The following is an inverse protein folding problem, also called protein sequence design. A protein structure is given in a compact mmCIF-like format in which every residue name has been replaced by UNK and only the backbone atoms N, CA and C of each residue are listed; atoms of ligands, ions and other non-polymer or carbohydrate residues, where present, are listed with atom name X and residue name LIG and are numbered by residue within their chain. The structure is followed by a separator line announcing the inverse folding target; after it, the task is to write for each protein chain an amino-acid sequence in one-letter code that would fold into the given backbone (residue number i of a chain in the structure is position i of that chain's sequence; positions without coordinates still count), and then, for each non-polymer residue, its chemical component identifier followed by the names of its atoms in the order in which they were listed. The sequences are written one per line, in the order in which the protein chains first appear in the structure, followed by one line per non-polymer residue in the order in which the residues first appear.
data_IF_312257353821
#
_entry.id   IF_312257353821
#
_cell.length_a   1.000
_cell.length_b   1.000
_cell.length_c   1.000
_cell.angle_alpha   90.00
_cell.angle_beta   90.00
_cell.angle_gamma   90.00
#
_symmetry.space_group_name_H-M   'P 1'
#
loop_
_entity.id
_entity.type
_entity.pdbx_description
1 polymer ?
#
# COMPACT_ATOMS: atom_id res chain seq x y z
N UNK A 1 -6.46 28.30 -51.73
CA UNK A 1 -5.45 29.10 -51.10
C UNK A 1 -5.71 28.92 -48.99
N UNK A 2 -6.56 27.87 -48.96
CA UNK A 2 -7.05 27.95 -47.76
C UNK A 2 -7.18 27.01 -46.56
N UNK A 3 -6.53 25.41 -46.43
CA UNK A 3 -6.51 24.55 -45.59
C UNK A 3 -4.99 25.20 -44.76
N UNK A 4 -4.06 25.51 -45.38
CA UNK A 4 -2.56 25.82 -45.51
C UNK A 4 -2.47 27.58 -44.33
N UNK A 5 -2.87 28.21 -44.83
CA UNK A 5 -3.17 29.29 -43.83
C UNK A 5 -3.93 29.15 -42.62
N UNK A 6 -4.75 28.41 -42.43
CA UNK A 6 -5.91 27.70 -40.87
C UNK A 6 -5.16 26.80 -40.58
N UNK A 7 -4.17 25.84 -40.93
CA UNK A 7 -3.04 24.97 -40.15
C UNK A 7 -2.04 26.07 -39.56
N UNK A 8 -1.22 26.83 -40.40
CA UNK A 8 -0.46 27.72 -40.12
C UNK A 8 -0.91 28.30 -38.80
N UNK A 9 -1.76 28.95 -39.12
CA UNK A 9 -2.48 30.01 -37.57
C UNK A 9 -2.60 29.50 -36.55
N UNK A 10 -3.26 27.79 -36.94
CA UNK A 10 -3.49 27.03 -35.35
C UNK A 10 -2.10 26.95 -34.95
N UNK A 11 -1.04 26.29 -35.61
CA UNK A 11 0.22 26.14 -35.06
C UNK A 11 1.31 27.40 -34.53
N UNK A 12 0.96 28.49 -35.11
CA UNK A 12 1.05 30.27 -34.10
C UNK A 12 0.47 30.29 -33.00
N UNK A 13 -0.53 29.72 -33.23
CA UNK A 13 -1.48 30.09 -31.82
C UNK A 13 -1.11 28.70 -30.57
N UNK A 14 -0.43 27.50 -30.95
CA UNK A 14 -0.66 26.37 -30.31
C UNK A 14 1.03 27.03 -29.69
N UNK A 15 1.97 27.68 -30.67
CA UNK A 15 3.00 27.57 -30.18
C UNK A 15 3.09 28.77 -29.16
N UNK A 16 2.24 30.37 -29.32
CA UNK A 16 2.17 31.25 -28.44
C UNK A 16 1.67 31.05 -27.09
N UNK A 17 0.81 29.96 -27.32
CA UNK A 17 0.18 29.96 -25.74
C UNK A 17 1.23 28.74 -24.89
N UNK A 18 2.18 27.70 -25.44
CA UNK A 18 3.13 27.11 -25.12
C UNK A 18 4.02 27.94 -24.15
N UNK A 19 4.48 28.82 -25.30
CA UNK A 19 5.56 29.97 -24.84
C UNK A 19 5.57 31.03 -23.61
N UNK A 20 3.88 31.81 -23.80
CA UNK A 20 3.52 32.10 -22.89
C UNK A 20 3.25 31.47 -21.58
N UNK A 21 2.76 29.90 -21.33
CA UNK A 21 2.75 28.91 -20.47
C UNK A 21 4.10 29.04 -20.14
N UNK A 22 5.08 28.66 -21.07
CA UNK A 22 6.40 28.24 -20.21
C UNK A 22 7.19 30.09 -19.52
N UNK A 23 6.81 30.52 -19.83
CA UNK A 23 7.29 32.27 -19.51
C UNK A 23 6.12 32.45 -17.84
N UNK A 24 4.92 31.93 -17.79
CA UNK A 24 4.25 31.74 -16.84
C UNK A 24 4.49 30.95 -15.82
N UNK A 25 5.19 30.14 -15.99
CA UNK A 25 5.32 28.90 -15.24
C UNK A 25 6.81 29.02 -14.72
N UNK A 26 7.76 29.75 -15.24
CA UNK A 26 8.88 30.10 -14.77
C UNK A 26 9.18 31.43 -14.06
N UNK A 27 8.15 32.43 -14.31
CA UNK A 27 8.68 33.49 -13.37
C UNK A 27 7.26 34.15 -13.18
N UNK A 28 6.02 33.75 -13.14
CA UNK A 28 4.78 34.74 -12.49
C UNK A 28 3.80 33.60 -11.54
N UNK A 29 4.32 31.89 -11.92
CA UNK A 29 3.37 31.03 -11.12
C UNK A 29 3.79 31.14 -9.50
N UNK A 30 2.87 31.02 -8.18
CA UNK A 30 2.91 31.13 -7.63
C UNK A 30 4.19 30.19 -6.64
N UNK A 31 4.74 29.15 -7.61
CA UNK A 31 5.66 28.22 -7.01
C UNK A 31 6.98 28.73 -7.70
N UNK A 32 7.08 29.97 -8.65
CA UNK A 32 8.45 30.42 -9.18
C UNK A 32 9.57 31.14 -8.18
N UNK A 33 9.36 30.73 -7.12
CA UNK A 33 9.80 31.12 -6.13
C UNK A 33 11.07 30.22 -5.56
N UNK A 34 10.54 28.78 -6.17
CA UNK A 34 11.09 27.71 -5.48
C UNK A 34 12.15 27.04 -6.63
N UNK A 35 13.40 27.20 -6.14
CA UNK A 35 14.51 26.81 -7.29
C UNK A 35 13.96 25.12 -7.33
N UNK A 36 14.50 24.93 -8.72
CA UNK A 36 14.35 23.34 -9.59
C UNK A 36 14.89 22.93 -10.59
N UNK A 37 14.89 21.82 -10.90
CA UNK A 37 15.30 21.76 -12.54
C UNK A 37 14.33 22.21 -13.54
N UNK A 38 15.22 23.12 -14.34
CA UNK A 38 14.44 24.10 -15.52
C UNK A 38 13.40 23.32 -16.14
N UNK A 39 13.59 21.82 -16.70
CA UNK A 39 12.48 21.69 -17.43
C UNK A 39 11.28 20.72 -16.29
N UNK A 40 11.75 20.69 -14.97
CA UNK A 40 10.50 19.95 -13.94
C UNK A 40 9.83 21.53 -13.27
N UNK A 41 10.20 23.09 -13.74
CA UNK A 41 9.19 23.99 -13.35
C UNK A 41 8.33 24.48 -14.53
N UNK A 42 8.71 23.83 -16.03
CA UNK A 42 8.06 24.18 -17.17
C UNK A 42 7.15 22.72 -17.62
N UNK A 43 7.64 21.73 -17.02
CA UNK A 43 6.77 20.51 -17.08
C UNK A 43 6.92 19.25 -16.13
N UNK A 44 5.90 18.44 -16.21
CA UNK A 44 5.63 17.02 -15.55
C UNK A 44 6.61 16.37 -15.64
N UNK A 45 6.90 16.00 -17.18
CA UNK A 45 7.98 15.31 -18.15
C UNK A 45 8.86 14.86 -17.56
N UNK A 46 9.88 15.39 -17.02
CA UNK A 46 11.24 14.96 -16.28
C UNK A 46 10.42 14.05 -15.05
N UNK A 47 9.87 14.28 -14.60
CA UNK A 47 9.54 13.62 -13.03
C UNK A 47 8.61 12.55 -13.53
N UNK A 48 8.14 12.52 -14.70
CA UNK A 48 7.30 11.50 -15.74
C UNK A 48 8.47 10.42 -15.43
N UNK A 49 9.35 10.68 -16.80
CA UNK A 49 10.69 10.21 -17.25
C UNK A 49 11.17 9.34 -15.88
N UNK A 50 11.61 10.00 -14.58
CA UNK A 50 12.31 9.24 -13.64
C UNK A 50 11.53 8.29 -13.14
N UNK A 51 9.71 8.17 -13.12
CA UNK A 51 8.90 7.13 -12.46
C UNK A 51 8.53 6.08 -13.54
N UNK A 52 8.66 6.26 -14.59
CA UNK A 52 9.08 5.11 -16.11
C UNK A 52 10.09 4.37 -15.59
N UNK A 53 11.14 5.19 -14.98
CA UNK A 53 12.58 4.01 -15.07
C UNK A 53 12.61 3.48 -13.36
N UNK A 54 11.44 4.05 -12.66
CA UNK A 54 11.16 3.35 -11.33
C UNK A 54 12.34 3.88 -10.39
N UNK A 55 13.10 5.00 -10.61
CA UNK A 55 14.41 5.94 -9.77
C UNK A 55 13.95 6.91 -9.30
N UNK A 56 12.46 7.65 -9.69
CA UNK A 56 12.43 8.59 -9.00
C UNK A 56 12.66 9.42 -7.23
N UNK A 57 12.36 8.40 -6.87
CA UNK A 57 12.94 8.07 -5.51
C UNK A 57 14.81 8.75 -5.24
N UNK A 58 15.39 8.04 -6.12
CA UNK A 58 16.88 8.44 -6.26
C UNK A 58 17.05 9.83 -7.13
N UNK A 59 16.24 9.92 -8.07
CA UNK A 59 15.67 11.16 -8.67
C UNK A 59 15.72 12.75 -7.56
N UNK A 60 15.09 12.50 -6.74
CA UNK A 60 14.78 13.41 -5.93
C UNK A 60 15.29 13.82 -4.89
N UNK A 61 16.13 12.53 -4.41
CA UNK A 61 17.19 12.85 -3.48
C UNK A 61 18.40 13.67 -3.82
N UNK A 62 18.75 13.34 -5.44
CA UNK A 62 19.62 14.29 -5.86
C UNK A 62 19.36 15.62 -6.30
N UNK A 63 18.06 15.75 -6.18
CA UNK A 63 17.86 17.30 -6.45
C UNK A 63 17.79 17.52 -5.12
N UNK A 64 17.40 17.02 -3.98
CA UNK A 64 17.43 17.73 -2.43
C UNK A 64 19.05 17.79 -2.18
N UNK A 65 19.98 16.90 -2.94
CA UNK A 65 21.06 17.46 -2.49
C UNK A 65 21.87 18.45 -3.24
N UNK A 66 21.05 18.98 -4.20
CA UNK A 66 21.60 19.83 -5.22
C UNK A 66 20.38 21.36 -5.18
N UNK A 67 19.65 21.60 -4.46
CA UNK A 67 18.89 22.44 -4.39
C UNK A 67 18.38 22.63 -3.06
N UNK A 68 18.73 21.89 -2.03
CA UNK A 68 18.27 22.07 -0.33
C UNK A 68 17.12 21.25 -0.01
N UNK A 69 16.46 21.27 1.19
CA UNK A 69 15.30 20.81 1.65
C UNK A 69 13.89 20.81 1.15
N UNK A 70 13.60 22.21 0.11
CA UNK A 70 12.21 23.03 -0.30
C UNK A 70 12.71 23.11 -2.00
N UNK A 71 12.37 22.11 -3.01
CA UNK A 71 12.41 22.00 -4.28
C UNK A 71 11.19 21.93 -5.19
N UNK A 72 11.21 22.80 -6.31
CA UNK A 72 10.41 22.14 -7.21
C UNK A 72 10.32 21.16 -7.79
N UNK A 73 9.33 20.19 -8.12
CA UNK A 73 10.00 19.04 -9.08
C UNK A 73 8.64 18.92 -10.14
N UNK A 74 7.93 19.63 -10.25
CA UNK A 74 6.51 19.58 -11.37
C UNK A 74 6.37 21.09 -11.54
N UNK A 75 5.38 21.64 -12.28
CA UNK A 75 4.60 22.97 -12.15
C UNK A 75 3.89 23.21 -11.31
N UNK A 76 3.38 22.20 -10.83
CA UNK A 76 2.54 22.29 -9.48
C UNK A 76 2.66 22.06 -8.39
N UNK A 77 4.12 21.24 -8.26
CA UNK A 77 4.34 20.56 -6.88
C UNK A 77 5.76 20.81 -6.26
N UNK A 78 5.85 21.35 -5.11
CA UNK A 78 7.15 21.03 -4.08
C UNK A 78 6.96 20.32 -4.13
N UNK A 79 8.88 19.40 -3.84
CA UNK A 79 8.77 18.81 -2.24
C UNK A 79 9.45 19.57 -1.20
N UNK A 80 9.03 19.32 0.06
CA UNK A 80 9.31 19.43 1.04
C UNK A 80 9.70 18.51 1.92
N UNK A 81 10.95 19.07 2.41
CA UNK A 81 11.96 17.78 3.47
C UNK A 81 11.92 18.38 4.36
N UNK A 82 11.22 18.95 5.62
CA UNK A 82 11.66 19.64 6.77
C UNK A 82 10.78 19.05 7.60
N UNK A 83 10.92 19.44 9.40
CA UNK A 83 10.50 18.83 10.34
C UNK A 83 9.22 19.66 10.46
N UNK A 84 9.27 20.93 10.38
CA UNK A 84 8.17 22.63 10.05
C UNK A 84 7.20 21.71 9.29
N UNK A 85 7.33 21.30 7.80
CA UNK A 85 6.93 20.94 6.57
C UNK A 85 5.83 20.19 7.16
N UNK A 86 6.70 18.72 7.48
CA UNK A 86 6.15 17.43 7.82
C UNK A 86 4.72 17.67 8.78
N UNK A 87 4.85 19.00 9.57
CA UNK A 87 4.11 19.30 10.88
C UNK A 87 2.49 19.63 10.15
N UNK A 88 3.13 20.97 8.94
CA UNK A 88 2.30 22.01 8.53
C UNK A 88 1.07 21.05 8.04
N UNK A 89 2.07 19.97 6.79
CA UNK A 89 1.21 19.30 5.80
C UNK A 89 0.47 18.25 6.77
N UNK A 90 0.95 17.64 7.23
CA UNK A 90 0.39 16.31 7.87
C UNK A 90 -0.33 16.62 9.61
N UNK A 91 -0.53 17.80 9.99
CA UNK A 91 -1.47 17.71 11.05
C UNK A 91 -2.69 17.71 10.73
N UNK A 92 -3.96 17.45 11.72
CA UNK A 92 -5.08 16.65 11.02
C UNK A 92 -5.83 18.16 10.99
N UNK A 93 -5.38 19.34 11.52
CA UNK A 93 -6.12 20.83 11.10
C UNK A 93 -6.06 21.24 9.77
N UNK A 94 -4.53 20.82 9.36
CA UNK A 94 -4.20 21.47 7.93
C UNK A 94 -5.25 21.84 6.57
N UNK A 95 -4.61 22.95 6.19
CA UNK A 95 -5.81 23.14 5.19
C UNK A 95 -5.23 22.22 3.88
N UNK A 96 -5.04 20.80 3.89
CA UNK A 96 -4.36 20.08 2.67
C UNK A 96 -5.59 19.04 2.60
N UNK A 97 -5.05 18.40 1.58
CA UNK A 97 -5.96 16.77 0.99
C UNK A 97 -4.84 16.16 0.00
N UNK A 98 -5.32 15.02 0.31
CA UNK A 98 -4.49 14.03 -0.36
C UNK A 98 -4.27 14.45 -2.13
N UNK A 99 -3.75 14.29 -2.81
CA UNK A 99 -3.49 15.18 -4.08
C UNK A 99 -4.10 14.00 -4.92
N UNK A 100 -4.78 14.74 -6.64
CA UNK A 100 -5.56 13.80 -7.00
C UNK A 100 -5.56 12.68 -8.03
N UNK A 101 -3.69 13.03 -7.92
CA UNK A 101 -3.54 11.08 -8.33
C UNK A 101 -3.91 9.79 -7.85
N UNK A 102 -4.35 10.19 -6.78
CA UNK A 102 -4.97 9.55 -6.01
C UNK A 102 -6.17 8.47 -6.71
N UNK A 103 -6.82 9.32 -7.54
CA UNK A 103 -7.82 9.01 -8.62
C UNK A 103 -8.35 8.03 -9.24
N UNK A 104 -6.40 7.87 -9.41
CA UNK A 104 -6.19 6.74 -10.67
C UNK A 104 -6.41 5.57 -10.07
N UNK A 105 -6.14 5.24 -8.66
CA UNK A 105 -6.10 3.43 -8.10
C UNK A 105 -7.35 2.76 -7.88
N UNK A 106 -8.51 3.11 -7.30
CA UNK A 106 -10.10 3.18 -7.27
C UNK A 106 -10.41 2.17 -8.65
N UNK A 107 -10.67 0.77 -8.33
CA UNK A 107 -10.69 0.01 -9.18
C UNK A 107 -12.20 0.36 -9.68
N UNK A 108 -13.31 0.88 -9.44
CA UNK A 108 -14.68 1.81 -9.93
C UNK A 108 -14.54 3.26 -8.87
N UNK A 109 -15.39 3.76 -9.18
CA UNK A 109 -16.09 4.64 -7.98
C UNK A 109 -16.58 4.69 -7.17
N UNK A 110 -17.09 3.21 -6.86
CA UNK A 110 -17.81 2.47 -5.23
C UNK A 110 -16.48 2.05 -4.57
N UNK A 111 -15.51 1.98 -5.05
CA UNK A 111 -14.10 0.82 -4.12
C UNK A 111 -13.33 2.14 -3.81
N UNK A 112 -13.67 3.18 -3.33
CA UNK A 112 -12.46 3.90 -3.05
C UNK A 112 -12.66 3.69 -1.32
N UNK A 113 -11.37 3.89 -1.39
CA UNK A 113 -10.46 3.24 0.22
C UNK A 113 -10.18 3.85 1.23
N UNK A 114 -9.94 3.51 2.03
CA UNK A 114 -9.44 4.48 3.34
C UNK A 114 -7.77 5.10 2.95
N UNK A 115 -6.84 4.47 2.08
CA UNK A 115 -5.79 4.94 1.17
C UNK A 115 -5.64 6.12 0.67
N UNK A 116 -6.57 5.84 -0.92
CA UNK A 116 -7.04 6.78 -1.89
C UNK A 116 -8.17 7.57 -1.94
N UNK A 117 -8.91 7.71 -0.62
CA UNK A 117 -10.13 8.81 -0.45
C UNK A 117 -8.98 10.58 -0.12
N UNK A 118 -9.78 11.21 -1.14
CA UNK A 118 -9.22 12.92 -1.08
C UNK A 118 -9.78 13.21 -0.28
N UNK A 119 -11.54 13.00 -0.19
CA UNK A 119 -12.55 13.87 0.23
C UNK A 119 -11.85 13.83 1.86
N UNK A 120 -12.10 14.10 2.83
CA UNK A 120 -11.81 14.37 3.88
C UNK A 120 -13.11 13.60 5.52
N UNK A 121 -14.32 13.93 4.67
CA UNK A 121 -15.85 13.32 5.07
C UNK A 121 -15.28 11.93 4.99
N UNK A 122 -15.58 11.48 3.78
CA UNK A 122 -15.39 10.21 2.79
C UNK A 122 -13.87 8.91 4.14
N UNK A 123 -12.80 9.99 3.77
CA UNK A 123 -12.44 9.46 4.78
C UNK A 123 -12.23 8.98 6.01
N UNK A 124 -12.77 10.46 6.50
CA UNK A 124 -13.51 9.69 8.30
C UNK A 124 -14.32 9.24 8.55
N UNK A 125 -15.37 9.14 8.04
CA UNK A 125 -16.49 7.95 7.71
C UNK A 125 -15.79 6.38 8.10
N UNK A 126 -14.68 5.99 6.59
CA UNK A 126 -14.17 5.18 5.90
C UNK A 126 -12.94 5.03 7.32
N UNK A 127 -12.27 5.54 8.01
CA UNK A 127 -11.81 5.25 8.70
C UNK A 127 -12.07 5.26 10.48
N UNK A 128 -13.20 5.60 10.43
CA UNK A 128 -13.98 4.66 11.80
C UNK A 128 -14.26 3.63 12.01
N UNK A 129 -14.65 2.97 10.49
CA UNK A 129 -15.38 1.63 10.47
C UNK A 129 -13.82 1.01 10.57
N UNK A 130 -12.73 1.38 9.84
CA UNK A 130 -11.28 0.57 9.67
C UNK A 130 -10.57 0.43 11.04
N UNK A 131 -11.11 1.25 11.86
CA UNK A 131 -10.85 1.37 13.33
C UNK A 131 -11.26 -0.07 14.25
N UNK A 132 -12.19 -0.70 13.80
CA UNK A 132 -12.99 -1.43 14.81
C UNK A 132 -11.92 -2.99 14.25
N UNK A 133 -11.31 -3.24 12.69
CA UNK A 133 -10.56 -4.11 12.87
C UNK A 133 -9.00 -3.80 13.61
N UNK A 134 -8.56 -2.55 13.67
CA UNK A 134 -7.66 -2.23 14.57
C UNK A 134 -7.81 -1.61 16.31
N UNK A 135 -8.85 -2.20 16.28
CA UNK A 135 -8.75 -2.16 18.23
C UNK A 135 -7.96 -3.22 18.95
N UNK A 136 -7.53 -3.18 20.50
CA UNK A 136 -7.11 -3.67 20.82
C UNK A 136 -7.92 -5.40 21.36
N UNK A 137 -9.03 -5.30 21.41
CA UNK A 137 -9.72 -6.83 21.23
C UNK A 137 -9.67 -7.42 19.88
N UNK A 138 -9.51 -6.88 18.97
CA UNK A 138 -9.18 -7.25 17.34
C UNK A 138 -7.81 -7.78 17.38
N UNK A 139 -6.74 -7.00 17.33
CA UNK A 139 -5.34 -7.23 17.27
C UNK A 139 -4.88 -8.57 18.30
N UNK A 140 -5.42 -8.26 19.53
CA UNK A 140 -5.27 -9.91 20.13
C UNK A 140 -6.08 -11.08 19.80
N UNK A 141 -7.18 -10.82 18.78
CA UNK A 141 -7.63 -12.05 18.38
C UNK A 141 -6.72 -12.45 17.33
N UNK A 142 -5.96 -11.90 16.64
CA UNK A 142 -5.32 -11.27 15.26
C UNK A 142 -4.04 -12.69 15.73
N UNK A 143 -3.34 -12.23 16.94
CA UNK A 143 -1.92 -13.20 17.47
C UNK A 143 -2.18 -14.37 17.41
N UNK A 144 -2.49 -15.30 17.56
CA UNK A 144 -2.40 -16.54 17.14
C UNK A 144 -2.40 -17.05 15.91
N UNK A 145 -2.74 -16.39 14.72
CA UNK A 145 -3.00 -16.24 13.58
C UNK A 145 -1.30 -15.86 13.18
N UNK A 146 -0.99 -14.74 13.42
CA UNK A 146 0.44 -14.31 13.09
C UNK A 146 1.40 -15.22 13.89
N UNK A 147 1.42 -15.70 14.74
CA UNK A 147 1.93 -16.28 15.45
C UNK A 147 2.19 -18.15 15.05
N UNK A 148 1.27 -18.48 14.20
CA UNK A 148 1.38 -19.62 13.56
C UNK A 148 2.07 -19.49 12.06
N UNK A 149 1.89 -18.89 11.41
CA UNK A 149 2.43 -18.37 10.44
C UNK A 149 3.82 -17.92 10.95
N UNK A 150 4.13 -17.39 12.31
CA UNK A 150 5.72 -17.66 12.14
C UNK A 150 6.67 -18.71 12.52
N UNK A 151 6.05 -19.68 13.40
CA UNK A 151 6.32 -20.83 13.64
C UNK A 151 6.58 -21.64 12.68
N UNK A 152 5.55 -21.58 11.52
CA UNK A 152 5.70 -22.54 10.39
C UNK A 152 6.75 -22.14 9.47
N UNK A 153 6.98 -20.45 9.32
CA UNK A 153 8.20 -19.74 8.60
C UNK A 153 9.63 -20.46 9.55
N UNK A 154 9.46 -20.32 10.56
CA UNK A 154 11.05 -20.80 11.26
C UNK A 154 11.45 -21.99 11.15
N UNK A 155 10.17 -23.01 10.89
CA UNK A 155 10.15 -24.36 10.46
C UNK A 155 10.92 -24.59 9.14
N UNK A 156 10.25 -24.08 8.47
CA UNK A 156 10.86 -23.96 7.19
C UNK A 156 12.18 -23.63 6.62
N UNK A 157 12.25 -22.47 7.29
CA UNK A 157 13.93 -21.79 7.76
C UNK A 157 14.80 -22.94 8.08
N UNK A 158 14.40 -23.78 9.32
CA UNK A 158 15.29 -24.44 9.88
C UNK A 158 15.41 -25.60 8.43
N UNK A 159 14.07 -26.66 8.11
CA UNK A 159 14.37 -27.39 7.41
C UNK A 159 15.65 -26.35 5.95
N UNK A 160 15.50 -25.82 5.32
CA UNK A 160 16.30 -24.89 4.32
C UNK A 160 17.73 -25.05 4.85
N UNK A 161 18.07 -24.37 6.11
CA UNK A 161 19.56 -24.82 6.81
C UNK A 161 20.15 -26.21 6.63
N UNK A 162 19.25 -26.88 7.54
CA UNK A 162 19.35 -28.73 7.95
C UNK A 162 19.73 -28.84 6.68
N UNK A 163 18.71 -28.89 5.54
CA UNK A 163 19.31 -29.59 4.29
C UNK A 163 20.64 -29.37 3.55
N UNK A 164 20.71 -28.11 3.92
CA UNK A 164 21.63 -27.32 2.89
C UNK A 164 23.29 -27.38 3.55
N UNK A 165 24.24 -28.16 3.75
CA UNK A 165 25.67 -28.79 4.30
C UNK A 165 25.98 -27.33 4.45
N UNK A 166 25.58 -25.99 4.94
CA UNK A 166 26.43 -24.77 5.21
C UNK A 166 27.59 -23.82 4.30
N UNK A 167 26.47 -22.85 3.60
CA UNK A 167 27.15 -21.69 3.18
C UNK A 167 25.99 -20.86 2.41
N UNK A 168 25.32 -21.25 1.71
CA UNK A 168 24.33 -20.57 1.35
C UNK A 168 23.74 -19.55 1.86
N UNK A 169 23.46 -18.16 1.09
CA UNK A 169 22.97 -17.00 1.81
C UNK A 169 21.47 -17.17 1.12
N UNK A 170 20.75 -17.08 2.59
CA UNK A 170 19.16 -16.88 2.41
C UNK A 170 18.83 -15.75 1.54
N UNK A 171 17.81 -15.22 0.47
CA UNK A 171 17.54 -14.04 0.05
C UNK A 171 15.93 -13.55 1.06
N UNK A 172 16.95 -12.95 2.21
CA UNK A 172 15.48 -12.85 3.51
C UNK A 172 14.36 -11.62 2.80
N UNK A 173 14.26 -10.96 1.39
CA UNK A 173 13.47 -10.22 1.00
C UNK A 173 12.14 -11.04 0.42
N UNK A 174 12.44 -12.28 0.01
CA UNK A 174 12.04 -13.32 -0.39
C UNK A 174 11.01 -14.15 0.57
N UNK A 175 11.66 -14.62 1.64
CA UNK A 175 11.24 -15.48 2.80
C UNK A 175 9.80 -14.34 3.37
N UNK A 176 10.76 -13.43 3.35
CA UNK A 176 9.83 -12.43 4.33
C UNK A 176 8.31 -11.95 3.48
N UNK A 177 8.19 -11.79 1.98
CA UNK A 177 7.45 -11.29 1.12
C UNK A 177 6.28 -12.79 1.44
N UNK A 178 6.84 -14.31 1.75
CA UNK A 178 6.00 -15.16 1.24
C UNK A 178 5.12 -15.21 2.80
N UNK A 179 5.77 -14.95 4.00
CA UNK A 179 5.66 -15.24 5.07
C UNK A 179 4.47 -14.20 5.66
N UNK A 180 4.24 -12.48 4.89
CA UNK A 180 4.05 -11.36 5.35
C UNK A 180 2.03 -11.48 4.34
N UNK A 181 2.89 -12.07 3.27
CA UNK A 181 1.42 -12.55 2.42
C UNK A 181 0.74 -13.35 2.56
N UNK A 182 1.19 -14.68 3.22
CA UNK A 182 0.16 -15.91 4.13
C UNK A 182 -0.35 -15.18 5.25
N UNK A 183 0.35 -14.25 5.86
CA UNK A 183 -0.11 -13.76 7.24
C UNK A 183 -1.19 -12.70 7.07
N UNK A 184 -1.06 -11.53 6.14
CA UNK A 184 -2.19 -10.87 4.97
C UNK A 184 -3.14 -11.98 5.08
N UNK A 185 -3.26 -12.79 4.14
CA UNK A 185 -3.91 -13.78 3.60
C UNK A 185 -5.32 -14.04 4.67
N UNK A 186 -4.54 -14.78 5.58
CA UNK A 186 -4.87 -14.86 6.83
C UNK A 186 -5.64 -13.88 7.73
N UNK A 187 -5.31 -12.94 7.76
CA UNK A 187 -6.01 -11.86 8.38
C UNK A 187 -7.34 -11.12 7.49
N UNK A 188 -6.82 -11.08 6.22
CA UNK A 188 -7.90 -10.33 5.08
C UNK A 188 -8.79 -10.98 4.57
N UNK A 189 -8.60 -12.04 4.23
CA UNK A 189 -9.35 -13.37 3.67
C UNK A 189 -9.67 -14.58 4.66
N UNK A 190 -9.46 -14.82 5.66
CA UNK A 190 -9.39 -15.67 6.23
C UNK A 190 -8.99 -16.92 5.95
N UNK A 191 -7.86 -16.88 5.01
CA UNK A 191 -7.29 -18.33 4.45
C UNK A 191 -5.50 -17.79 4.57
N UNK A 192 -4.66 -18.88 4.79
CA UNK A 192 -3.21 -18.79 4.30
C UNK A 192 -3.23 -19.31 2.77
N UNK A 193 -2.22 -18.68 2.22
CA UNK A 193 -2.04 -19.11 0.29
C UNK A 193 -1.26 -19.81 0.31
N UNK A 194 -0.57 -20.42 1.25
CA UNK A 194 1.12 -21.26 1.69
C UNK A 194 1.83 -20.99 0.94
N UNK A 195 2.42 -19.63 0.73
CA UNK A 195 2.97 -18.85 -0.48
C UNK A 195 4.26 -19.72 0.25
N UNK A 196 4.52 -19.65 1.54
CA UNK A 196 6.11 -20.23 2.28
C UNK A 196 6.55 -21.18 2.17
N UNK A 197 5.37 -22.40 1.78
CA UNK A 197 5.75 -23.73 1.64
C UNK A 197 6.36 -23.92 0.25
N UNK A 198 7.36 -24.59 -0.06
CA UNK A 198 8.44 -24.96 -1.05
C UNK A 198 7.46 -24.83 -2.33
N UNK A 199 6.46 -25.90 -2.16
CA UNK A 199 5.72 -26.53 -3.27
C UNK A 199 4.74 -25.61 -3.91
N UNK A 200 4.55 -24.33 -2.66
CA UNK A 200 3.27 -23.78 -3.28
C UNK A 200 3.17 -23.04 -4.95
N UNK A 201 2.06 -23.44 -5.77
CA UNK A 201 2.37 -23.02 -7.36
C UNK A 201 1.46 -21.10 -6.58
N UNK A 202 1.13 -20.86 -5.50
CA UNK A 202 1.04 -19.34 -5.36
C UNK A 202 1.91 -18.26 -4.81
N UNK A 203 3.64 -19.01 -5.01
CA UNK A 203 4.27 -17.81 -4.81
C UNK A 203 4.93 -17.08 -5.58
N UNK A 204 4.14 -17.08 -6.58
CA UNK A 204 3.89 -15.93 -7.79
C UNK A 204 2.98 -14.66 -7.49
N UNK A 205 2.16 -14.90 -6.58
CA UNK A 205 1.05 -13.43 -6.67
C UNK A 205 1.77 -12.54 -5.66
N UNK A 206 2.86 -12.50 -5.18
CA UNK A 206 3.47 -11.33 -4.65
C UNK A 206 4.79 -10.15 -5.85
N UNK A 207 4.91 -11.28 -6.87
CA UNK A 207 5.21 -10.93 -8.27
C UNK A 207 4.29 -9.88 -9.12
N UNK A 208 2.90 -10.81 -8.76
CA UNK A 208 1.84 -10.33 -9.98
C UNK A 208 1.26 -8.90 -9.40
N UNK A 209 1.35 -8.75 -7.94
CA UNK A 209 0.89 -7.72 -7.11
C UNK A 209 1.82 -6.59 -7.56
N UNK A 210 3.39 -6.63 -7.40
CA UNK A 210 4.30 -5.82 -7.91
C UNK A 210 4.32 -5.18 -9.29
N UNK A 211 3.36 -6.16 -10.38
CA UNK A 211 3.64 -5.85 -11.91
C UNK A 211 2.24 -4.85 -11.81
N UNK A 212 1.30 -5.33 -10.87
CA UNK A 212 0.51 -4.57 -11.02
C UNK A 212 0.30 -2.88 -10.51
N UNK A 213 0.95 -3.02 -9.54
CA UNK A 213 1.68 -1.62 -8.82
C UNK A 213 1.96 -0.79 -9.90
N UNK A 214 2.92 -1.49 -10.30
CA UNK A 214 4.20 -1.07 -11.61
C UNK A 214 3.82 -0.64 -12.98
N UNK A 215 2.58 -0.98 -13.04
CA UNK A 215 1.50 -0.98 -13.71
C UNK A 215 0.80 0.33 -14.12
N UNK A 216 0.04 0.77 -12.65
CA UNK A 216 -0.80 2.26 -12.32
C UNK A 216 0.04 2.99 -11.99
N UNK A 217 1.28 3.10 -11.16
CA UNK A 217 2.12 3.92 -11.07
C UNK A 217 2.52 4.88 -11.80
N UNK A 218 3.19 4.64 -13.05
CA UNK A 218 3.55 5.84 -13.73
C UNK A 218 1.88 6.40 -14.42
N UNK A 219 0.93 5.71 -14.62
CA UNK A 219 -0.52 6.65 -15.12
C UNK A 219 -0.93 7.57 -13.96
N UNK A 220 -0.44 7.22 -12.60
CA UNK A 220 -1.00 8.05 -11.73
C UNK A 220 -0.28 9.80 -11.59
N UNK A 221 1.16 9.69 -12.06
CA UNK A 221 1.97 10.43 -12.31
C UNK A 221 1.81 11.02 -13.35
N UNK A 222 1.55 10.45 -14.56
CA UNK A 222 1.77 10.80 -15.91
C UNK A 222 1.20 12.67 -15.79
N UNK A 223 1.75 13.06 -16.87
CA UNK A 223 1.28 14.69 -17.08
C UNK A 223 -0.59 14.80 -17.55
N UNK A 224 -0.89 13.19 -17.59
CA UNK A 224 -2.16 13.44 -18.21
C UNK A 224 -2.99 12.64 -17.05
N UNK A 225 -2.66 12.42 -15.85
CA UNK A 225 -3.19 12.20 -14.72
C UNK A 225 -4.78 12.54 -14.70
N UNK A 226 -5.17 13.56 -14.74
CA UNK A 226 -6.11 14.31 -14.90
C UNK A 226 -7.39 14.25 -15.93
N UNK A 227 -6.70 14.01 -16.95
CA UNK A 227 -7.57 13.27 -18.03
C UNK A 227 -8.00 11.97 -17.41
N UNK A 228 -6.85 11.10 -17.41
CA UNK A 228 -7.26 9.78 -17.11
C UNK A 228 -8.54 9.70 -16.00
N UNK A 229 -7.82 10.27 -14.74
CA UNK A 229 -9.25 10.20 -13.73
C UNK A 229 -10.41 10.32 -14.04
N UNK A 230 -10.88 11.73 -15.21
CA UNK A 230 -11.71 12.35 -15.97
C UNK A 230 -12.05 10.80 -16.83
N UNK A 231 -11.48 10.13 -17.29
CA UNK A 231 -12.27 9.01 -18.81
C UNK A 231 -12.49 8.00 -17.81
N UNK A 232 -11.70 7.53 -17.16
CA UNK A 232 -12.15 6.57 -15.91
C UNK A 232 -13.47 5.96 -15.98
N UNK A 233 -13.92 7.04 -15.36
CA UNK A 233 -15.39 6.93 -15.15
C UNK A 233 -16.60 6.94 -16.31
N UNK A 234 -15.87 7.43 -17.44
CA UNK A 234 -16.47 7.79 -18.15
C UNK A 234 -16.30 6.94 -19.50
N UNK A 235 -16.27 5.79 -19.05
CA UNK A 235 -16.25 4.67 -20.13
C UNK A 235 -14.98 3.91 -20.54
N UNK A 236 -13.86 4.44 -19.85
CA UNK A 236 -12.42 4.02 -20.04
C UNK A 236 -11.89 2.71 -19.19
N UNK A 237 -12.91 2.39 -17.94
CA UNK A 237 -12.49 1.41 -17.22
C UNK A 237 -13.18 -0.36 -17.92
N UNK A 238 -14.17 0.20 -19.24
CA UNK A 238 -14.76 -0.82 -20.06
C UNK A 238 -13.45 -1.25 -20.69
N UNK A 239 -13.05 -0.55 -21.54
CA UNK A 239 -12.14 -0.25 -22.46
C UNK A 239 -10.77 -1.19 -22.01
N UNK A 240 -10.20 -0.85 -20.70
CA UNK A 240 -8.89 -1.17 -19.89
C UNK A 240 -9.05 -2.33 -19.44
N UNK A 241 -10.55 -3.06 -18.88
CA UNK A 241 -10.98 -4.43 -18.88
C UNK A 241 -10.96 -5.38 -20.06
N UNK A 242 -11.05 -4.91 -21.11
CA UNK A 242 -10.74 -5.34 -22.36
C UNK A 242 -9.57 -5.96 -23.04
N UNK A 243 -8.94 -4.90 -22.75
CA UNK A 243 -7.20 -4.32 -23.32
C UNK A 243 -6.48 -4.78 -22.08
N UNK A 244 -6.25 -5.06 -20.37
CA UNK A 244 -5.93 -5.02 -19.45
C UNK A 244 -4.77 -6.19 -19.47
N UNK A 245 -3.77 -5.59 -19.47
CA UNK A 245 -2.36 -6.87 -19.24
C UNK A 245 -2.76 -8.08 -18.09
N UNK A 246 -1.65 -9.12 -18.74
CA UNK A 246 -2.02 -10.14 -17.83
C UNK A 246 -2.22 -10.24 -16.27
N UNK A 247 -1.27 -9.25 -15.68
CA UNK A 247 -0.53 -9.31 -14.45
C UNK A 247 -2.19 -8.23 -14.05
N UNK A 248 -2.49 -7.47 -14.33
CA UNK A 248 -3.38 -6.68 -13.75
C UNK A 248 -5.07 -7.68 -13.70
N UNK A 249 -5.49 -8.41 -14.63
CA UNK A 249 -6.35 -9.35 -15.02
C UNK A 249 -6.68 -10.44 -14.23
N UNK A 250 -5.23 -11.59 -14.07
CA UNK A 250 -4.82 -12.40 -12.85
C UNK A 250 -5.00 -11.60 -11.10
N UNK A 251 -4.52 -10.55 -10.98
CA UNK A 251 -4.37 -9.99 -9.93
C UNK A 251 -5.78 -9.71 -9.30
N UNK A 252 -6.38 -8.88 -9.78
CA UNK A 252 -8.41 -9.18 -9.67
C UNK A 252 -8.72 -10.19 -9.40
N UNK A 253 -8.64 -11.15 -10.58
CA UNK A 253 -9.12 -12.40 -10.44
C UNK A 253 -8.74 -13.18 -9.01
N UNK A 254 -7.46 -13.10 -8.47
CA UNK A 254 -6.92 -13.44 -7.44
C UNK A 254 -7.95 -13.17 -6.38
N UNK A 255 -7.95 -11.69 -6.15
CA UNK A 255 -8.59 -10.98 -5.09
C UNK A 255 -10.06 -10.95 -5.14
N UNK A 256 -10.77 -11.12 -6.44
CA UNK A 256 -12.29 -11.27 -6.27
C UNK A 256 -12.51 -13.16 -5.98
N UNK A 257 -11.83 -13.93 -6.47
CA UNK A 257 -11.97 -15.19 -5.85
C UNK A 257 -12.08 -15.21 -4.32
N UNK A 258 -10.93 -14.58 -3.93
CA UNK A 258 -10.79 -14.84 -1.97
C UNK A 258 -11.64 -13.89 -1.73
N UNK A 259 -11.99 -12.75 -1.87
CA UNK A 259 -13.02 -11.94 -1.05
C UNK A 259 -14.45 -12.86 -1.04
N UNK A 260 -14.92 -13.07 -2.03
CA UNK A 260 -16.09 -14.01 -2.96
C UNK A 260 -16.51 -15.00 -1.80
N UNK A 261 -15.14 -15.68 -1.89
CA UNK A 261 -14.74 -17.19 -0.78
C UNK A 261 -15.18 -16.68 0.66
N UNK A 262 -14.50 -15.54 1.33
CA UNK A 262 -14.80 -15.12 2.44
C UNK A 262 -15.93 -14.80 2.57
N UNK A 263 -16.42 -13.75 1.95
CA UNK A 263 -17.86 -13.26 2.16
C UNK A 263 -18.61 -14.26 1.96
N UNK A 264 -18.76 -15.57 1.20
CA UNK A 264 -20.19 -16.50 1.38
C UNK A 264 -19.68 -17.26 2.88
N UNK A 265 -18.35 -17.73 3.27
CA UNK A 265 -18.34 -17.88 4.49
C UNK A 265 -18.64 -17.35 5.75
N UNK A 266 -18.23 -16.22 5.73
CA UNK A 266 -19.12 -15.19 7.11
C UNK A 266 -20.56 -14.86 6.75
N UNK A 267 -21.65 -15.14 5.51
CA UNK A 267 -22.68 -15.29 5.66
C UNK A 267 -23.45 -16.34 6.33
N UNK A 268 -22.47 -17.64 5.70
CA UNK A 268 -23.19 -18.92 5.73
C UNK A 268 -22.70 -19.10 7.41
N UNK A 269 -22.00 -18.54 8.29
CA UNK A 269 -21.82 -18.24 9.47
C UNK A 269 -22.67 -17.37 10.76
N UNK A 270 -23.27 -16.25 9.42
CA UNK A 270 -24.21 -15.32 9.99
C UNK A 270 -26.23 -16.13 9.89
N UNK A 271 -25.61 -16.82 9.15
CA UNK A 271 -27.11 -17.68 8.77
C UNK A 271 -27.16 -18.75 9.49
N UNK A 272 -26.28 -19.69 10.20
CA UNK A 272 -26.48 -20.52 10.52
C UNK A 272 -26.57 -20.97 12.46
N UNK A 273 -26.55 -19.09 12.98
CA UNK A 273 -26.84 -19.37 14.31
C UNK A 273 -26.63 -20.37 15.23
N UNK A 274 -25.19 -20.04 15.82
CA UNK A 274 -24.21 -20.02 16.75
C UNK A 274 -24.83 -21.43 17.11
N UNK A 275 -24.11 -22.50 16.20
CA UNK A 275 -23.28 -24.00 16.34
C UNK A 275 -22.03 -24.34 16.60
N UNK A 276 -21.28 -23.82 17.39
CA UNK A 276 -20.27 -24.38 18.07
C UNK A 276 -18.83 -24.12 17.91
N UNK A 277 -18.87 -23.50 16.82
CA UNK A 277 -17.25 -23.03 16.18
C UNK A 277 -17.53 -21.80 16.91
N UNK A 278 -16.08 -21.26 17.42
CA UNK A 278 -15.96 -19.12 18.05
C UNK A 278 -15.15 -19.41 16.12
N UNK A 279 -16.59 -18.57 15.83
CA UNK A 279 -16.29 -17.86 14.20
C UNK A 279 -15.16 -17.12 14.32
N UNK A 280 -14.09 -17.32 13.42
CA UNK A 280 -12.33 -16.92 13.16
C UNK A 280 -12.84 -15.07 13.28
N UNK A 281 -11.88 -14.43 14.17
CA UNK A 281 -12.28 -13.12 14.49
C UNK A 281 -10.71 -12.40 13.82
N UNK A 282 -10.93 -12.60 12.50
CA UNK A 282 -10.03 -11.87 11.20
C UNK A 282 -10.23 -10.50 11.26
N UNK A 283 -9.45 -9.60 10.75
CA UNK A 283 -9.78 -7.72 9.96
C UNK A 283 -11.36 -8.18 9.12
N UNK A 284 -11.04 -9.28 8.04
CA UNK A 284 -12.33 -9.44 7.37
C UNK A 284 -14.06 -9.40 7.77
N UNK A 285 -13.34 -10.17 9.14
CA UNK A 285 -14.78 -10.29 10.31
C UNK A 285 -15.26 -9.14 10.62
N UNK A 286 -14.33 -8.51 11.24
CA UNK A 286 -14.44 -7.26 11.84
C UNK A 286 -15.01 -5.83 10.70
N UNK A 287 -14.37 -5.60 9.90
CA UNK A 287 -15.01 -4.77 9.27
C UNK A 287 -16.26 -5.43 8.42
N UNK A 288 -16.54 -6.59 8.33
CA UNK A 288 -17.77 -7.22 7.55
C UNK A 288 -18.80 -6.85 8.68
N UNK A 289 -18.80 -6.39 9.77
CA UNK A 289 -19.32 -6.32 10.97
C UNK A 289 -19.89 -5.14 11.29
N UNK A 290 -18.82 -4.17 11.29
CA UNK A 290 -18.38 -2.47 11.17
C UNK A 290 -19.36 -1.83 11.10
N UNK A 291 -19.75 -0.84 11.98
CA UNK A 291 -20.39 0.12 11.55
C UNK A 291 -20.30 1.05 11.71
N UNK A 292 -19.69 2.11 11.19
CA UNK A 292 -19.75 3.69 11.69
C UNK A 292 -20.78 4.18 12.69
N UNK A 293 -20.20 4.55 13.66
CA UNK A 293 -21.41 5.39 15.01
C UNK A 293 -22.16 6.26 14.79
N UNK A 294 -21.25 7.19 13.28
CA UNK A 294 -22.20 8.19 13.16
C UNK A 294 -23.00 8.37 11.76
N UNK A 295 -22.94 7.59 11.46
CA UNK A 295 -23.86 7.45 10.20
C UNK A 295 -25.15 5.67 10.16
N UNK A 296 -24.47 5.10 11.09
CA UNK A 296 -25.13 3.94 11.06
C UNK A 296 -25.08 2.80 9.60
N UNK A 297 -24.02 3.53 8.83
CA UNK A 297 -23.45 2.76 7.95
C UNK A 297 -22.18 1.76 8.14
N UNK A 298 -21.99 0.49 7.90
CA UNK A 298 -20.88 -0.04 7.68
C UNK A 298 -20.69 0.23 6.06
N UNK A 299 -19.44 -0.76 5.25
CA UNK A 299 -18.79 -0.48 4.25
C UNK A 299 -20.19 -1.56 3.46
N UNK A 300 -20.04 -1.16 2.18
CA UNK A 300 -20.46 -1.70 0.93
C UNK A 300 -19.87 -3.14 0.58
N UNK A 301 -20.50 -3.58 0.21
CA UNK A 301 -19.47 -4.93 -0.69
C UNK A 301 -18.57 -4.05 -1.33
N UNK A 302 -18.83 -3.36 -2.33
CA UNK A 302 -17.06 -2.84 -3.37
C UNK A 302 -16.28 -2.31 -2.22
N UNK A 303 -16.95 -1.21 -1.06
CA UNK A 303 -15.63 -0.81 -0.31
C UNK A 303 -15.23 -1.95 0.49
N UNK A 304 -15.46 -2.64 1.27
CA UNK A 304 -15.20 -3.58 1.83
C UNK A 304 -14.03 -4.38 0.85
N UNK A 305 -14.58 -4.90 -0.40
CA UNK A 305 -13.56 -5.20 -1.32
C UNK A 305 -12.26 -4.48 -1.46
N UNK A 306 -12.67 -3.57 -1.75
CA UNK A 306 -11.54 -2.29 -2.06
C UNK A 306 -10.36 -2.42 -0.68
N UNK A 307 -11.12 -2.20 0.24
CA UNK A 307 -10.30 -2.29 2.20
C UNK A 307 -9.62 -3.32 1.60
N UNK A 308 -9.86 -4.48 1.57
CA UNK A 308 -9.27 -6.01 1.55
C UNK A 308 -8.54 -6.06 0.91
N UNK A 309 -8.29 -5.97 -0.70
CA UNK A 309 -7.28 -5.41 -1.31
C UNK A 309 -6.49 -4.56 -1.24
N UNK A 310 -6.61 -3.04 -0.49
CA UNK A 310 -5.68 -2.05 -0.01
C UNK A 310 -5.15 -2.74 1.16
N UNK A 311 -5.68 -3.86 2.38
CA UNK A 311 -4.79 -4.07 3.32
C UNK A 311 -3.84 -5.14 2.98
N UNK A 312 -4.44 -6.11 2.12
CA UNK A 312 -3.32 -7.00 1.21
C UNK A 312 -2.27 -6.50 1.09
N UNK A 313 -2.66 -5.42 0.00
CA UNK A 313 -1.71 -4.74 -0.67
C UNK A 313 -0.26 -3.80 0.21
N UNK A 314 -0.78 -3.11 1.03
CA UNK A 314 -0.27 -1.90 1.53
C UNK A 314 0.23 -3.01 2.77
N UNK A 315 -0.51 -3.84 3.49
CA UNK A 315 0.73 -4.24 4.69
C UNK A 315 1.20 -5.58 4.79
N UNK A 316 1.09 -6.27 2.93
CA UNK A 316 2.60 -6.82 2.49
C UNK A 316 3.75 -6.36 2.26
N UNK A 317 4.11 -6.07 1.15
CA UNK A 317 4.99 -5.12 0.92
C UNK A 317 5.82 -4.16 1.84
N UNK A 318 5.38 -3.55 2.47
CA UNK A 318 5.57 -2.42 3.27
C UNK A 318 5.96 -3.17 4.65
N UNK A 319 5.73 -4.37 4.88
CA UNK A 319 6.57 -5.25 6.21
C UNK A 319 7.02 -6.02 6.35
N UNK A 320 6.95 -6.63 4.33
CA UNK A 320 7.92 -7.30 4.44
C UNK A 320 9.51 -6.79 3.77
N UNK A 321 9.13 -5.67 3.21
CA UNK A 321 10.88 -4.71 3.13
C UNK A 321 11.56 -4.33 4.18
N UNK A 322 10.54 -4.26 5.15
CA UNK A 322 11.03 -3.70 6.79
C UNK A 322 11.58 -4.90 7.69
N UNK A 323 10.81 -6.04 6.92
CA UNK A 323 11.26 -7.15 8.03
C UNK A 323 12.64 -7.72 7.67
N UNK A 324 13.55 -7.69 5.97
CA UNK A 324 13.83 -7.71 5.22
C UNK A 324 15.46 -6.38 5.53
N UNK A 325 14.81 -5.38 5.60
CA UNK A 325 15.93 -4.44 6.19
C UNK A 325 16.43 -4.69 7.31
N UNK A 326 15.10 -4.94 8.41
CA UNK A 326 15.91 -5.11 9.55
C UNK A 326 16.82 -6.76 9.78
N UNK A 327 16.84 -7.61 8.98
CA UNK A 327 17.22 -8.40 8.87
C UNK A 327 18.96 -8.16 8.02
N UNK A 328 18.97 -7.33 7.39
CA UNK A 328 19.93 -6.99 6.50
C UNK A 328 21.11 -6.35 7.46
N UNK A 329 20.24 -5.23 8.37
CA UNK A 329 21.18 -4.15 9.69
C UNK A 329 21.67 -5.63 10.68
N UNK A 330 20.72 -5.95 11.13
CA UNK A 330 21.05 -7.05 12.16
C UNK A 330 21.68 -8.30 12.22
N UNK A 331 22.16 -8.56 11.04
CA UNK A 331 23.27 -9.68 10.50
C UNK A 331 24.40 -8.59 10.28
N UNK A 332 24.92 -7.38 9.90
CA UNK A 332 25.78 -6.83 9.92
C UNK A 332 26.48 -5.79 11.19
N UNK A 333 25.52 -5.74 12.26
CA UNK A 333 25.60 -5.70 13.50
C UNK A 333 25.43 -6.57 14.67
N UNK A 334 26.32 -7.32 14.67
CA UNK A 334 26.44 -8.61 15.66
C UNK A 334 26.23 -8.52 16.94
N UNK A 335 26.96 -7.24 17.51
CA UNK A 335 26.26 -6.40 18.67
C UNK A 335 24.60 -6.23 19.07
N UNK A 336 24.64 -5.50 18.12
CA UNK A 336 23.20 -5.14 17.95
C UNK A 336 22.31 -6.25 18.44
N UNK A 337 22.61 -7.38 17.19
CA UNK A 337 21.78 -8.53 17.34
C UNK A 337 21.52 -9.53 18.47
N UNK A 338 22.95 -8.89 19.36
CA UNK A 338 22.88 -9.78 20.42
C UNK A 338 21.98 -9.46 21.28
N UNK A 339 22.25 -8.04 21.32
CA UNK A 339 21.41 -7.35 22.27
C UNK A 339 19.62 -7.64 22.53
N UNK A 340 19.17 -7.31 20.83
CA UNK A 340 18.03 -7.60 20.96
C UNK A 340 17.13 -8.65 21.02
N UNK A 341 18.10 -9.59 21.01
CA UNK A 341 18.20 -11.27 21.18
C UNK A 341 17.95 -11.74 22.73
N UNK A 342 18.73 -10.97 23.36
CA UNK A 342 18.36 -10.78 24.94
C UNK A 342 17.42 -10.23 25.59
N UNK A 343 16.71 -8.98 24.99
CA UNK A 343 15.75 -8.08 25.13
C UNK A 343 14.37 -8.43 24.87
N UNK A 344 14.64 -9.19 23.67
CA UNK A 344 13.15 -10.16 23.61
C UNK A 344 13.14 -10.90 24.16
N UNK A 345 13.86 -12.23 24.67
CA UNK A 345 14.14 -13.41 25.57
C UNK A 345 13.59 -12.79 27.22
N UNK A 346 14.05 -11.47 27.34
CA UNK A 346 13.50 -10.93 28.60
C UNK A 346 12.41 -10.36 29.09
N UNK A 347 12.40 -9.74 27.86
CA UNK A 347 10.25 -9.68 27.46
C UNK A 347 9.28 -11.14 27.45
N UNK A 348 9.73 -12.14 26.96
CA UNK A 348 9.07 -13.22 26.94
C UNK A 348 9.10 -14.21 28.16
N UNK A 349 9.94 -14.07 28.77
CA UNK A 349 10.48 -14.55 29.99
C UNK A 349 9.31 -14.18 31.01
N UNK A 350 9.24 -11.98 31.22
CA UNK A 350 8.43 -11.16 32.17
C UNK A 350 6.76 -11.35 31.51
N UNK A 351 6.63 -12.10 30.06
CA UNK A 351 4.85 -12.10 29.91
C UNK A 351 4.85 -13.86 30.58
N UNK A 352 5.65 -14.55 30.57
CA UNK A 352 5.43 -16.13 30.66
C UNK A 352 5.68 -16.16 32.90
N UNK A 353 6.40 -15.23 32.97
CA UNK A 353 6.60 -15.11 34.83
C UNK A 353 5.33 -15.16 35.46
N UNK A 354 3.90 -14.11 35.10
CA UNK A 354 2.62 -14.24 35.57
C UNK A 354 2.15 -15.36 35.68
N UNK A 355 1.79 -16.00 34.22
CA UNK A 355 1.44 -17.17 34.01
C UNK A 355 2.00 -18.74 34.76
N UNK A 356 3.55 -18.91 35.01
CA UNK A 356 3.64 -19.68 35.70
C UNK A 356 3.63 -19.44 37.44
N UNK A 357 3.39 -18.05 37.59
CA UNK A 357 2.84 -17.60 38.97
C UNK A 357 1.86 -18.35 39.17
N UNK A 358 0.51 -18.25 38.20
CA UNK A 358 -0.59 -18.42 38.21
C UNK A 358 -1.15 -19.66 38.42
N UNK A 359 -0.49 -20.81 37.93
CA UNK A 359 -0.09 -22.12 37.79
C UNK A 359 0.20 -22.32 39.23
N UNK A 360 1.65 -22.14 39.91
CA UNK A 360 1.81 -22.08 40.44
C UNK A 360 0.57 -21.92 42.14
N UNK A 361 0.09 -20.73 42.07
CA UNK A 361 -1.05 -20.32 42.86
C UNK A 361 -2.26 -21.40 43.10
N UNK A 362 -2.27 -22.16 42.26
CA UNK A 362 -3.84 -23.23 41.73
C UNK A 362 -3.27 -24.61 41.95
N UNK A 363 -1.73 -25.01 43.11
CA UNK A 363 -1.68 -26.12 43.55
C UNK A 363 -1.03 -26.21 44.93
N UNK A 364 -1.59 -25.29 45.34
CA UNK A 364 -1.62 -25.09 46.86
C UNK A 364 -3.26 -25.06 47.23
#
# INVERSE_FOLDING_TARGET
MSCSYIISGIGFLILGHIIALMLYRLYLHPLAKYPGPFWARISAFPAFYYTLRQDRHIWFWKLQERYGPTFRITPNSVLVNTPTGLEAIYNSKANVKKAEYYRVYPRNIHAVTTWNSIDKTTHARKRRVMSHAFSDKALRSCEPLIQSNIDRWVQLLDQEIGEKKRSDSLNMARWADHLVFDTLGELCFGKSFGMKEHDSELRHIPTLMTDFMSTIHPIAYSPFAYLWAWLKPNGLDYLLAAIAPPALSKWQTFVEKCFTQRTQLENEARGVGKLGTESRKDFFHYLFHAIDPDTGKGYSSDELFGECESLLIAGSDTSAISLAAAFFYLTRYPLLAAECAIDTRNCAYSYLAPMITIIRSKKL
#
